data_IF_747850613168
#
_entry.id   IF_747850613168
#
_cell.length_a   1.000
_cell.length_b   1.000
_cell.length_c   1.000
_cell.angle_alpha   90.00
_cell.angle_beta   90.00
_cell.angle_gamma   90.00
#
_symmetry.space_group_name_H-M   'P 1'
#
loop_
_entity.id
_entity.type
_entity.pdbx_description
1 polymer ?
#
# COMPACT_ATOMS: atom_id res chain seq x y z
N UNK A 1 -43.20 10.92 -26.94
CA UNK A 1 -41.86 9.73 -27.30
C UNK A 1 -40.66 9.97 -26.78
N UNK A 2 -40.21 10.42 -25.22
CA UNK A 2 -38.81 10.58 -24.58
C UNK A 2 -38.77 9.69 -23.54
N UNK A 3 -37.57 9.79 -22.99
CA UNK A 3 -37.14 8.30 -21.83
C UNK A 3 -37.62 7.24 -21.33
N UNK A 4 -37.26 6.00 -21.41
CA UNK A 4 -36.19 5.90 -20.32
C UNK A 4 -35.20 4.90 -20.61
N UNK A 5 -33.51 4.89 -20.92
CA UNK A 5 -32.94 4.15 -21.44
C UNK A 5 -32.81 3.46 -19.10
N UNK A 6 -33.20 2.63 -19.08
CA UNK A 6 -32.96 1.91 -18.05
C UNK A 6 -31.62 1.27 -18.04
N UNK A 7 -30.70 1.42 -17.74
CA UNK A 7 -29.19 0.78 -17.77
C UNK A 7 -29.38 1.17 -16.10
N UNK A 8 -29.15 0.48 -15.54
CA UNK A 8 -29.15 -0.21 -13.96
C UNK A 8 -27.48 -0.13 -13.93
N UNK A 9 -26.90 0.88 -13.50
CA UNK A 9 -26.00 0.87 -13.30
C UNK A 9 -25.26 0.09 -11.92
N UNK A 10 -24.79 -0.78 -11.52
CA UNK A 10 -24.95 -1.48 -10.28
C UNK A 10 -23.79 -0.40 -9.57
N UNK A 11 -24.23 -0.04 -8.61
CA UNK A 11 -23.73 0.73 -7.36
C UNK A 11 -22.76 -0.02 -7.06
N UNK A 12 -21.18 -0.14 -7.66
CA UNK A 12 -19.96 -0.83 -7.33
C UNK A 12 -19.78 0.87 -6.60
N UNK A 13 -19.63 0.30 -4.86
CA UNK A 13 -19.33 1.19 -4.08
C UNK A 13 -17.80 1.24 -4.40
N UNK A 14 -17.47 2.14 -4.55
CA UNK A 14 -15.84 2.17 -5.30
C UNK A 14 -15.03 3.43 -3.86
N UNK A 15 -15.61 2.24 -2.65
CA UNK A 15 -14.99 2.82 -1.20
C UNK A 15 -13.81 2.66 -1.29
N UNK A 16 -12.87 3.94 -1.59
CA UNK A 16 -11.55 3.96 -1.10
C UNK A 16 -10.74 2.59 -1.56
N UNK A 17 -10.25 2.53 -2.88
CA UNK A 17 -9.67 1.68 -2.92
C UNK A 17 -7.99 2.33 -2.86
N UNK A 18 -7.38 2.14 -1.85
CA UNK A 18 -6.48 1.83 -0.93
C UNK A 18 -5.44 1.76 -2.07
N UNK A 19 -4.94 2.92 -2.90
CA UNK A 19 -3.98 2.94 -4.09
C UNK A 19 -2.78 2.04 -3.76
N UNK A 20 -2.49 1.66 -2.43
CA UNK A 20 -1.34 0.91 -2.12
C UNK A 20 -1.57 -0.46 -1.77
N UNK A 21 -2.94 -0.75 -1.91
CA UNK A 21 -3.72 -2.24 -1.50
C UNK A 21 -3.11 -3.05 -3.09
N UNK A 22 -2.28 -2.80 -3.93
CA UNK A 22 -2.06 -3.32 -4.88
C UNK A 22 -0.54 -3.63 -4.67
N UNK A 23 -0.21 -3.43 -3.46
CA UNK A 23 1.52 -3.45 -3.52
C UNK A 23 1.14 -4.83 -2.33
N UNK A 24 -0.38 -4.47 -1.78
CA UNK A 24 0.14 -5.78 -0.49
C UNK A 24 0.36 -7.35 -1.44
N UNK A 25 1.81 -7.13 -0.94
CA UNK A 25 2.44 -8.18 -1.43
C UNK A 25 1.58 -9.71 -0.65
N UNK A 26 1.60 -10.37 -1.16
CA UNK A 26 0.74 -11.75 -0.64
C UNK A 26 1.58 -13.07 -0.23
N UNK A 27 2.41 -12.75 -0.43
CA UNK A 27 3.96 -13.75 -0.08
C UNK A 27 4.07 -13.49 1.30
N UNK A 28 4.55 -15.10 1.81
CA UNK A 28 5.84 -14.83 2.83
C UNK A 28 6.78 -15.00 2.76
N UNK A 29 7.42 -13.51 2.42
CA UNK A 29 8.66 -13.21 2.06
C UNK A 29 9.20 -13.42 3.24
N UNK A 30 10.79 -13.85 2.91
CA UNK A 30 11.63 -14.31 4.32
C UNK A 30 11.71 -12.75 4.61
N UNK A 31 11.78 -12.57 5.81
CA UNK A 31 12.58 -11.44 6.39
C UNK A 31 13.65 -11.02 6.13
N UNK A 32 14.73 -12.05 6.28
CA UNK A 32 15.85 -12.02 6.12
C UNK A 32 17.43 -12.56 5.06
N UNK A 33 18.12 -11.81 4.99
CA UNK A 33 19.13 -12.03 3.53
C UNK A 33 19.81 -13.74 4.03
N UNK A 34 19.86 -14.46 3.56
CA UNK A 34 20.77 -15.42 3.40
C UNK A 34 21.14 -15.44 2.62
N UNK A 35 23.03 -16.59 2.76
CA UNK A 35 24.27 -16.96 1.82
C UNK A 35 23.19 -17.39 0.31
N UNK A 36 23.74 -17.39 -0.87
CA UNK A 36 23.37 -18.00 -1.97
C UNK A 36 21.58 -17.54 -2.50
N UNK A 37 21.52 -16.53 -1.84
CA UNK A 37 20.19 -15.71 -2.47
C UNK A 37 20.92 -14.77 -3.92
N UNK A 38 19.85 -14.83 -4.61
CA UNK A 38 19.92 -14.06 -5.92
C UNK A 38 19.86 -12.39 -5.29
N UNK A 39 20.57 -11.63 -6.64
CA UNK A 39 20.56 -10.02 -5.99
C UNK A 39 19.05 -9.64 -6.61
N UNK A 40 18.08 -10.67 -7.04
CA UNK A 40 16.66 -10.00 -7.32
C UNK A 40 15.93 -10.15 -5.66
N UNK A 41 15.86 -11.57 -5.20
CA UNK A 41 15.37 -11.87 -3.89
C UNK A 41 15.76 -11.33 -2.55
N UNK A 42 17.31 -10.57 -2.75
CA UNK A 42 18.13 -9.49 -2.14
C UNK A 42 17.00 -8.12 -1.96
N UNK A 43 17.11 -7.95 -3.48
CA UNK A 43 16.32 -6.00 -3.64
C UNK A 43 14.93 -6.22 -2.98
N UNK A 44 14.15 -7.49 -3.27
CA UNK A 44 12.79 -7.59 -2.85
C UNK A 44 12.70 -6.84 -1.53
N UNK A 45 13.31 -8.51 -0.57
CA UNK A 45 13.79 -7.99 0.96
C UNK A 45 14.04 -6.49 1.59
N UNK A 46 15.15 -5.97 0.93
CA UNK A 46 15.26 -4.81 0.87
C UNK A 46 14.13 -3.62 0.57
N UNK A 47 13.16 -4.11 -0.41
CA UNK A 47 11.93 -2.87 -0.78
C UNK A 47 11.29 -2.79 0.25
N UNK A 48 11.34 -4.03 0.97
CA UNK A 48 10.21 -4.41 1.88
C UNK A 48 10.77 -3.08 3.29
N UNK A 49 12.03 -3.81 3.34
CA UNK A 49 12.60 -3.06 4.95
C UNK A 49 12.12 -1.61 4.93
N UNK A 50 12.48 -1.37 3.02
CA UNK A 50 12.87 0.15 3.05
C UNK A 50 11.80 0.74 2.93
N UNK A 51 10.48 0.20 2.56
CA UNK A 51 8.96 0.67 2.93
C UNK A 51 8.42 0.90 4.18
N UNK A 52 8.99 -0.33 5.09
CA UNK A 52 8.39 -0.06 6.49
C UNK A 52 9.31 0.99 6.78
N UNK A 53 10.43 1.08 7.13
CA UNK A 53 11.12 2.84 7.37
C UNK A 53 10.44 3.98 6.94
N UNK A 54 10.05 3.85 5.61
CA UNK A 54 9.84 5.19 5.24
C UNK A 54 7.87 5.24 5.68
N UNK A 55 7.58 4.37 6.10
CA UNK A 55 6.21 4.44 6.72
C UNK A 55 6.33 5.01 8.47
N UNK A 56 7.08 4.47 9.39
CA UNK A 56 7.64 4.68 10.28
C UNK A 56 7.87 6.17 10.32
N UNK A 57 8.28 6.63 9.58
CA UNK A 57 9.23 8.29 9.75
C UNK A 57 7.72 8.77 9.02
N UNK A 58 7.25 8.32 8.02
CA UNK A 58 5.72 9.01 8.03
C UNK A 58 4.63 9.03 8.30
N UNK A 59 4.88 7.94 10.06
CA UNK A 59 3.93 7.99 11.02
C UNK A 59 4.42 9.35 11.92
N UNK A 60 5.96 9.40 12.34
CA UNK A 60 6.78 10.18 13.32
C UNK A 60 6.25 11.86 12.59
N UNK A 61 6.50 11.53 11.99
CA UNK A 61 6.58 13.32 10.54
C UNK A 61 4.87 13.50 11.44
N UNK A 62 3.72 12.55 10.90
CA UNK A 62 2.39 12.91 11.54
C UNK A 62 1.69 13.29 12.28
N UNK A 63 2.32 12.32 13.78
CA UNK A 63 2.74 12.68 15.32
C UNK A 63 2.76 14.03 14.99
N UNK A 64 4.06 14.04 15.04
CA UNK A 64 4.50 15.66 15.47
C UNK A 64 3.97 17.06 14.87
N UNK A 65 3.29 16.85 13.82
CA UNK A 65 2.58 18.23 13.10
C UNK A 65 1.45 18.18 14.00
N UNK A 66 0.92 16.96 14.46
CA UNK A 66 -0.52 17.14 14.67
C UNK A 66 -0.53 17.61 16.56
N UNK A 67 0.74 17.57 17.15
CA UNK A 67 1.27 17.70 18.59
C UNK A 67 1.61 19.36 18.22
N UNK A 68 1.95 19.95 17.29
CA UNK A 68 1.89 21.39 17.07
C UNK A 68 0.74 21.93 16.96
N UNK A 69 -0.07 21.29 16.13
CA UNK A 69 -1.22 22.46 16.02
C UNK A 69 -2.36 22.37 17.32
N UNK A 70 -1.90 21.67 18.64
CA UNK A 70 -2.37 22.27 19.74
C UNK A 70 -1.86 23.39 20.70
#
# INVERSE_FOLDING_TARGET
MNTFFDRSMGQGNYGDRDVLSAFRKTQEQRSEIQQGMSPKEIAEIFSDRLMEVVKDQFQEARKKFEEKKD
#
